data_IF_003150403586
#
_entry.id   IF_003150403586
#
_cell.length_a   1.000
_cell.length_b   1.000
_cell.length_c   1.000
_cell.angle_alpha   90.00
_cell.angle_beta   90.00
_cell.angle_gamma   90.00
#
_symmetry.space_group_name_H-M   'P 1'
#
loop_
_entity.id
_entity.type
_entity.pdbx_description
1 polymer ?
#
# COMPACT_ATOMS: atom_id res chain seq x y z
N UNK A 1 3.24 13.12 13.67
CA UNK A 1 1.99 12.51 13.12
C UNK A 1 1.72 13.57 11.70
N UNK A 2 1.56 14.41 11.53
CA UNK A 2 0.80 15.10 10.06
C UNK A 2 1.75 14.66 9.13
N UNK A 3 3.63 15.27 9.32
CA UNK A 3 4.44 14.66 8.28
C UNK A 3 3.77 13.32 7.49
N UNK A 4 4.18 12.21 8.60
CA UNK A 4 3.55 11.03 8.25
C UNK A 4 2.10 10.53 7.46
N UNK A 5 1.15 11.79 7.98
CA UNK A 5 0.17 11.71 7.14
C UNK A 5 -0.15 12.08 6.03
N UNK A 6 0.42 13.18 5.88
CA UNK A 6 1.16 14.31 4.87
C UNK A 6 1.92 12.80 3.61
N UNK A 7 3.05 12.37 3.79
CA UNK A 7 3.53 11.28 2.89
C UNK A 7 2.48 9.80 2.53
N UNK A 8 1.97 9.65 3.45
CA UNK A 8 1.11 8.67 3.14
C UNK A 8 -0.36 9.17 2.22
N UNK A 9 -0.70 10.28 2.25
CA UNK A 9 -1.34 10.76 1.32
C UNK A 9 -1.01 11.20 -0.11
N UNK A 10 0.33 11.37 0.23
CA UNK A 10 1.33 11.65 -1.20
C UNK A 10 1.39 10.30 -1.78
N UNK A 11 1.40 9.24 -1.22
CA UNK A 11 1.77 7.75 -1.70
C UNK A 11 0.31 7.03 -1.91
N UNK A 12 -0.69 8.00 -1.71
CA UNK A 12 -2.24 6.55 -1.76
C UNK A 12 -2.73 6.27 -3.34
N UNK A 13 -1.68 7.03 -4.53
CA UNK A 13 -2.09 6.84 -5.52
C UNK A 13 -0.96 5.61 -5.82
N UNK A 14 0.51 5.80 -5.30
CA UNK A 14 1.22 4.21 -5.39
C UNK A 14 0.51 3.55 -5.11
N UNK A 15 -0.20 3.15 -3.93
CA UNK A 15 -0.73 2.07 -2.57
C UNK A 15 -1.45 1.90 -3.87
N UNK A 16 -2.96 2.62 -4.69
CA UNK A 16 -3.64 2.07 -5.22
C UNK A 16 -3.49 1.49 -6.52
N UNK A 17 -2.39 1.91 -7.34
CA UNK A 17 -1.55 1.35 -8.50
C UNK A 17 -0.97 0.13 -8.28
N UNK A 18 -0.37 -0.19 -7.06
CA UNK A 18 0.19 -1.31 -6.42
C UNK A 18 -0.60 -2.54 -6.13
N UNK A 19 -2.24 -2.06 -5.57
CA UNK A 19 -3.10 -3.05 -4.64
C UNK A 19 -3.86 -3.68 -6.40
N UNK A 20 -3.92 -2.68 -7.48
CA UNK A 20 -4.97 -2.84 -8.45
C UNK A 20 -3.54 -3.76 -9.61
N UNK A 21 -2.00 -3.47 -9.60
CA UNK A 21 -1.71 -4.80 -10.08
C UNK A 21 -1.15 -5.91 -9.46
N UNK A 22 -1.34 -6.07 -8.32
CA UNK A 22 -1.45 -7.41 -7.56
C UNK A 22 -2.91 -8.00 -7.84
N UNK A 23 -4.30 -7.17 -7.54
CA UNK A 23 -5.34 -7.61 -8.23
C UNK A 23 -5.34 -8.67 -9.30
N UNK A 24 -5.07 -7.48 -10.74
CA UNK A 24 -4.65 -7.54 -12.00
C UNK A 24 -3.70 -9.28 -11.74
N UNK A 25 -2.67 -9.52 -11.22
CA UNK A 25 -1.84 -10.69 -11.12
C UNK A 25 -2.57 -12.48 -10.57
N UNK A 26 -3.45 -11.42 -9.55
CA UNK A 26 -4.38 -12.81 -8.69
C UNK A 26 -5.46 -13.59 -9.36
N UNK A 27 -5.79 -12.28 -10.39
CA UNK A 27 -6.85 -13.00 -11.36
C UNK A 27 -6.17 -13.23 -12.75
N UNK A 28 -5.19 -13.49 -13.36
CA UNK A 28 -4.88 -14.28 -14.17
C UNK A 28 -5.00 -15.28 -14.02
N UNK A 29 -5.93 -15.73 -15.21
CA UNK A 29 -6.14 -17.57 -16.24
C UNK A 29 -5.42 -17.70 -16.75
N UNK A 30 -4.56 -17.30 -17.59
CA UNK A 30 -4.08 -17.04 -19.13
C UNK A 30 -3.34 -18.97 -18.99
N UNK A 31 -2.82 -18.88 -18.10
CA UNK A 31 -2.09 -20.46 -18.03
C UNK A 31 -3.37 -21.41 -17.99
N UNK A 32 -4.02 -21.37 -17.13
CA UNK A 32 -5.23 -22.39 -17.39
C UNK A 32 -6.15 -22.60 -18.18
N UNK A 33 -6.10 -21.30 -18.81
CA UNK A 33 -6.65 -21.37 -20.77
C UNK A 33 -6.01 -22.30 -21.68
N UNK A 34 -4.76 -21.76 -21.20
CA UNK A 34 -3.31 -22.45 -22.02
C UNK A 34 -3.59 -23.91 -22.14
N UNK A 35 -3.52 -24.81 -20.84
CA UNK A 35 -3.92 -26.57 -20.53
C UNK A 35 -5.14 -26.85 -21.13
N UNK A 36 -6.27 -25.63 -20.89
CA UNK A 36 -7.28 -26.27 -21.28
C UNK A 36 -7.49 -26.21 -22.64
N UNK A 37 -6.43 -25.27 -23.51
CA UNK A 37 -6.44 -25.59 -25.03
C UNK A 37 -5.45 -27.00 -25.22
N UNK A 38 -4.48 -27.04 -24.61
CA UNK A 38 -3.23 -28.51 -24.91
C UNK A 38 -4.18 -29.98 -24.69
N UNK A 39 -5.19 -29.89 -23.43
CA UNK A 39 -6.02 -30.77 -23.37
C UNK A 39 -7.08 -30.92 -24.34
N UNK A 40 -7.33 -30.33 -24.74
CA UNK A 40 -8.73 -29.92 -25.87
C UNK A 40 -7.66 -31.14 -27.24
N UNK A 41 -6.96 -30.25 -27.65
CA UNK A 41 -5.84 -30.52 -28.67
C UNK A 41 -5.73 -31.75 -28.63
N UNK A 42 -5.07 -32.54 -27.25
CA UNK A 42 -4.67 -33.86 -27.53
C UNK A 42 -6.01 -34.79 -27.31
N UNK A 43 -6.89 -34.48 -26.82
CA UNK A 43 -8.52 -35.19 -27.02
C UNK A 43 -8.46 -34.80 -28.64
N UNK A 44 -8.08 -33.97 -29.00
CA UNK A 44 -8.29 -34.41 -30.34
C UNK A 44 -7.48 -35.26 -31.59
N UNK A 45 -6.18 -35.27 -31.08
CA UNK A 45 -4.99 -36.11 -31.43
C UNK A 45 -5.42 -37.71 -31.22
N UNK A 46 -6.45 -38.09 -30.14
CA UNK A 46 -6.76 -39.09 -29.96
C UNK A 46 -8.15 -39.64 -30.61
N UNK A 47 -8.89 -39.09 -30.89
CA UNK A 47 -9.63 -39.20 -31.78
C UNK A 47 -8.84 -39.41 -33.41
N UNK A 48 -8.16 -39.11 -33.85
CA UNK A 48 -7.51 -38.91 -34.91
C UNK A 48 -6.64 -39.88 -35.00
N UNK A 49 -6.14 -40.16 -34.19
CA UNK A 49 -5.37 -41.91 -33.86
C UNK A 49 -6.35 -43.33 -33.95
N UNK A 50 -7.44 -42.93 -33.26
CA UNK A 50 -8.81 -44.50 -33.06
C UNK A 50 -9.36 -44.25 -34.52
N UNK A 51 -9.26 -43.11 -35.20
CA UNK A 51 -10.05 -42.78 -36.29
C UNK A 51 -8.68 -43.22 -37.82
N UNK A 52 -7.80 -43.17 -37.25
CA UNK A 52 -6.87 -44.00 -38.24
C UNK A 52 -6.41 -45.28 -38.53
N UNK A 53 -6.47 -45.78 -36.97
CA UNK A 53 -6.51 -46.94 -36.89
C UNK A 53 -7.98 -47.76 -37.40
N UNK A 54 -8.52 -47.13 -37.04
CA UNK A 54 -10.11 -47.56 -38.32
C UNK A 54 -9.98 -48.02 -39.54
N UNK A 55 -9.60 -46.77 -40.21
CA UNK A 55 -9.24 -46.73 -41.45
C UNK A 55 -8.11 -47.64 -42.05
N UNK A 56 -7.54 -48.25 -40.81
CA UNK A 56 -6.20 -49.32 -41.53
C UNK A 56 -7.09 -50.50 -41.19
N UNK A 57 -7.79 -51.26 -40.03
CA UNK A 57 -8.91 -51.90 -40.04
C UNK A 57 -9.64 -52.19 -41.44
N UNK A 58 -10.63 -51.46 -41.82
CA UNK A 58 -11.32 -51.01 -43.29
C UNK A 58 -10.49 -51.30 -44.44
N UNK A 59 -9.45 -51.52 -44.39
CA UNK A 59 -8.32 -51.85 -45.33
C UNK A 59 -8.24 -50.37 -46.00
N UNK A 60 -8.96 -49.36 -45.96
CA UNK A 60 -8.95 -48.17 -47.25
C UNK A 60 -7.69 -47.37 -47.34
N UNK A 61 -6.30 -47.43 -46.27
CA UNK A 61 -5.20 -46.99 -46.28
C UNK A 61 -4.32 -48.49 -46.38
N UNK A 62 -3.12 -48.27 -46.80
CA UNK A 62 -1.91 -48.81 -46.62
C UNK A 62 -0.99 -48.33 -45.43
N UNK A 63 -0.33 -49.62 -45.35
CA UNK A 63 0.88 -50.00 -44.28
C UNK A 63 1.52 -48.20 -44.18
N UNK A 64 2.16 -47.60 -45.49
CA UNK A 64 3.56 -46.77 -45.76
C UNK A 64 2.10 -45.37 -45.31
N UNK A 65 1.20 -45.14 -45.73
CA UNK A 65 0.43 -43.84 -44.98
C UNK A 65 0.18 -43.80 -43.64
N UNK A 66 -0.06 -45.36 -43.34
CA UNK A 66 -0.80 -45.87 -41.48
C UNK A 66 0.70 -44.91 -41.39
N UNK A 67 1.20 -45.85 -40.99
CA UNK A 67 2.77 -45.27 -40.00
C UNK A 67 3.16 -43.81 -40.46
N UNK A 68 3.64 -43.22 -41.60
CA UNK A 68 3.56 -42.13 -41.33
C UNK A 68 2.63 -41.23 -40.54
N UNK A 69 1.56 -41.08 -40.62
CA UNK A 69 0.19 -40.31 -39.92
C UNK A 69 0.31 -40.70 -38.57
N UNK A 70 0.66 -41.56 -38.43
CA UNK A 70 0.82 -42.36 -36.94
C UNK A 70 1.87 -41.91 -36.04
N UNK A 71 3.44 -41.77 -37.25
CA UNK A 71 4.54 -40.84 -36.17
C UNK A 71 4.12 -39.71 -36.09
N UNK A 72 3.62 -38.70 -37.19
CA UNK A 72 2.91 -37.78 -36.83
C UNK A 72 2.02 -37.08 -35.58
N UNK A 73 1.03 -38.08 -35.46
CA UNK A 73 0.34 -37.90 -34.58
C UNK A 73 1.05 -38.14 -32.91
N UNK A 74 1.68 -39.09 -33.11
CA UNK A 74 2.49 -39.17 -31.93
C UNK A 74 3.39 -38.23 -31.46
N UNK A 75 4.48 -38.02 -32.45
CA UNK A 75 5.43 -36.93 -32.65
C UNK A 75 4.76 -35.50 -31.77
N UNK A 76 3.42 -34.80 -32.21
CA UNK A 76 2.60 -33.77 -31.84
C UNK A 76 2.16 -33.91 -30.64
N UNK A 77 1.77 -35.58 -29.98
CA UNK A 77 1.12 -35.96 -28.73
C UNK A 77 2.22 -35.60 -27.37
N UNK A 78 3.29 -36.31 -27.90
CA UNK A 78 4.72 -36.06 -27.17
C UNK A 78 4.92 -34.45 -27.11
N UNK A 79 5.27 -33.92 -28.08
CA UNK A 79 5.75 -32.22 -27.51
C UNK A 79 3.98 -31.79 -26.37
N UNK A 80 3.01 -31.78 -26.74
CA UNK A 80 1.81 -31.36 -26.10
C UNK A 80 2.01 -31.62 -25.26
N UNK A 81 2.26 -33.16 -24.69
CA UNK A 81 2.11 -33.84 -23.43
C UNK A 81 3.42 -33.33 -22.56
N UNK A 82 4.58 -32.72 -23.17
CA UNK A 82 5.45 -32.38 -22.66
C UNK A 82 5.45 -30.55 -21.75
N UNK A 83 4.92 -30.07 -23.15
CA UNK A 83 4.17 -28.57 -22.91
C UNK A 83 3.25 -28.51 -21.67
N UNK A 84 2.10 -29.81 -21.75
CA UNK A 84 1.44 -29.62 -20.58
C UNK A 84 1.92 -29.76 -19.14
N UNK A 85 3.00 -30.66 -19.34
CA UNK A 85 3.67 -31.17 -17.62
C UNK A 85 4.43 -29.94 -17.56
N UNK A 86 4.63 -28.79 -18.27
CA UNK A 86 5.69 -27.62 -17.83
C UNK A 86 4.31 -26.50 -17.47
N UNK A 87 3.46 -26.36 -18.05
CA UNK A 87 2.65 -25.67 -17.68
C UNK A 87 1.57 -26.16 -16.12
N UNK A 88 1.29 -26.72 -16.25
CA UNK A 88 1.56 -27.94 -14.87
C UNK A 88 2.20 -27.37 -13.47
N UNK A 89 3.63 -27.70 -13.77
CA UNK A 89 4.72 -27.30 -13.10
C UNK A 89 4.75 -26.04 -12.68
N UNK A 90 4.36 -25.37 -13.77
CA UNK A 90 4.17 -23.74 -13.85
C UNK A 90 3.40 -23.07 -12.39
N UNK A 91 2.15 -23.90 -12.96
CA UNK A 91 0.99 -23.46 -12.21
C UNK A 91 0.71 -23.87 -10.55
N UNK A 92 1.92 -25.03 -10.64
CA UNK A 92 2.17 -25.55 -8.79
C UNK A 92 2.96 -24.76 -8.26
N UNK A 93 3.82 -24.18 -9.03
CA UNK A 93 4.41 -22.61 -8.36
C UNK A 93 3.78 -21.21 -8.02
N UNK A 94 3.03 -21.04 -9.02
CA UNK A 94 1.81 -20.17 -9.00
C UNK A 94 1.70 -20.11 -7.73
N UNK A 95 0.76 -20.98 -7.26
CA UNK A 95 -0.05 -21.44 -6.50
C UNK A 95 0.67 -20.37 -4.99
N UNK A 96 1.10 -20.84 -4.36
CA UNK A 96 2.28 -20.18 -3.87
C UNK A 96 2.67 -18.82 -3.50
N UNK A 97 2.99 -18.06 -4.54
CA UNK A 97 3.79 -17.13 -5.03
C UNK A 97 1.70 -16.09 -5.49
N UNK A 98 0.85 -16.94 -5.40
CA UNK A 98 -0.63 -16.20 -5.54
C UNK A 98 -1.43 -16.24 -3.64
N UNK A 99 -0.95 -17.13 -2.64
CA UNK A 99 -1.18 -16.99 -1.48
C UNK A 99 0.16 -16.05 -1.07
N UNK A 100 1.43 -16.08 -1.44
CA UNK A 100 2.18 -15.08 -0.53
C UNK A 100 1.43 -13.36 -0.86
N UNK A 101 1.38 -13.21 -1.96
CA UNK A 101 0.26 -11.82 -3.21
C UNK A 101 -0.58 -11.47 -2.08
N UNK A 102 -1.41 -12.75 -1.91
CA UNK A 102 -2.71 -12.54 -1.70
C UNK A 102 -2.76 -11.50 0.30
N UNK A 103 -1.78 -12.89 0.95
CA UNK A 103 -1.43 -12.09 2.50
C UNK A 103 -0.56 -10.92 2.17
N UNK A 104 0.26 -10.61 1.29
CA UNK A 104 0.65 -9.30 0.90
C UNK A 104 -0.77 -7.96 1.36
N UNK A 105 -1.58 -8.34 0.19
CA UNK A 105 -2.41 -7.98 -0.42
C UNK A 105 -3.53 -7.12 1.01
N UNK A 106 -3.68 -8.76 1.69
CA UNK A 106 -4.47 -7.99 2.95
C UNK A 106 -3.04 -7.27 3.99
N UNK A 107 -2.52 -7.72 3.98
CA UNK A 107 -1.41 -6.83 5.01
C UNK A 107 -1.39 -4.94 4.51
N UNK A 108 -1.01 -5.03 3.33
CA UNK A 108 -1.47 -3.47 2.69
C UNK A 108 -2.85 -2.78 2.95
N UNK A 109 -3.70 -3.76 2.87
CA UNK A 109 -4.80 -3.19 2.78
C UNK A 109 -5.69 -2.90 4.58
N UNK A 110 -4.81 -3.83 5.18
CA UNK A 110 -5.20 -3.52 6.84
C UNK A 110 -3.54 -2.25 7.67
N UNK A 111 -3.12 -2.17 7.01
CA UNK A 111 -2.47 -1.11 7.86
C UNK A 111 -3.06 0.49 8.06
N UNK A 112 -3.12 0.45 8.84
CA UNK A 112 -4.22 1.41 9.61
C UNK A 112 -3.29 2.76 9.18
N UNK A 113 -3.67 3.78 9.49
CA UNK A 113 -2.84 4.74 9.79
C UNK A 113 -2.62 4.67 11.30
N UNK A 114 -1.21 5.08 11.94
CA UNK A 114 -0.73 5.50 12.92
C UNK A 114 -1.37 6.03 13.57
N UNK A 115 -2.71 5.50 15.19
CA UNK A 115 -3.02 6.01 15.53
C UNK A 115 -2.21 6.63 16.82
N UNK A 116 -0.79 6.22 16.88
CA UNK A 116 -0.23 6.84 18.27
C UNK A 116 1.01 6.84 17.43
N UNK A 117 2.26 7.81 17.93
CA UNK A 117 3.29 8.12 17.42
C UNK A 117 4.07 6.94 18.39
N UNK A 118 4.95 5.99 17.14
CA UNK A 118 5.68 5.53 17.27
C UNK A 118 7.17 6.18 17.12
N UNK A 119 8.15 5.69 18.11
CA UNK A 119 9.36 6.68 17.75
C UNK A 119 10.11 6.00 16.73
N UNK A 120 10.15 4.72 16.45
CA UNK A 120 10.87 3.93 15.44
C UNK A 120 10.37 3.95 14.14
N UNK A 121 8.99 4.06 13.68
CA UNK A 121 8.66 4.37 12.38
C UNK A 121 9.07 6.14 11.99
N UNK A 122 9.42 6.52 13.18
CA UNK A 122 9.30 8.14 12.76
C UNK A 122 11.03 7.95 12.50
N UNK A 123 11.52 7.66 13.45
CA UNK A 123 13.04 7.81 13.02
C UNK A 123 13.45 6.92 11.70
N UNK A 124 12.75 6.14 11.04
CA UNK A 124 12.68 5.46 9.72
C UNK A 124 12.47 6.35 8.70
N UNK A 125 11.77 7.65 8.63
CA UNK A 125 11.20 8.52 8.27
C UNK A 125 12.54 9.61 8.14
N UNK A 126 12.46 10.19 9.24
CA UNK A 126 12.91 11.28 9.59
C UNK A 126 14.53 11.02 9.92
N UNK A 127 15.59 11.89 8.87
CA UNK A 127 16.83 11.77 9.28
C UNK A 127 16.94 13.24 10.53
N UNK A 128 16.84 13.84 9.99
CA UNK A 128 16.93 15.64 11.17
C UNK A 128 15.96 16.38 11.24
N UNK A 129 15.89 17.09 12.47
CA UNK A 129 14.92 18.60 12.27
C UNK A 129 15.83 19.43 12.41
N UNK A 130 15.62 20.48 12.31
CA UNK A 130 15.95 21.78 12.58
C UNK A 130 15.25 22.86 13.41
N UNK A 131 15.40 23.69 14.40
CA UNK A 131 14.71 24.40 14.46
C UNK A 131 15.42 25.50 15.05
N UNK A 132 14.10 26.75 14.66
CA UNK A 132 14.78 28.23 14.60
C UNK A 132 14.93 27.58 13.06
N UNK A 133 14.91 29.18 12.44
CA UNK A 133 15.62 29.42 11.04
C UNK A 133 15.19 31.13 10.70
N UNK A 134 15.64 31.38 9.67
CA UNK A 134 15.33 32.84 8.83
C UNK A 134 14.23 32.99 8.10
N UNK A 135 13.04 33.74 8.07
CA UNK A 135 12.15 34.13 7.56
C UNK A 135 12.61 34.36 6.24
N UNK A 136 11.38 34.81 5.08
CA UNK A 136 11.81 35.64 3.81
C UNK A 136 11.88 36.85 4.46
N UNK A 137 11.71 37.48 5.36
CA UNK A 137 11.65 39.06 5.66
C UNK A 137 13.49 39.06 6.62
N UNK A 138 13.71 38.14 6.65
CA UNK A 138 15.04 38.27 7.21
C UNK A 138 15.28 37.86 8.94
N UNK A 139 14.12 38.01 9.45
CA UNK A 139 13.99 37.75 11.09
C UNK A 139 14.43 36.24 11.26
N UNK A 140 14.84 36.28 12.49
CA UNK A 140 15.13 34.93 12.98
C UNK A 140 13.68 34.60 13.60
N UNK A 141 13.11 33.54 13.45
CA UNK A 141 11.93 32.90 14.13
C UNK A 141 12.69 31.70 14.87
N UNK A 142 12.02 31.80 15.93
CA UNK A 142 12.63 30.22 17.01
C UNK A 142 11.50 29.24 16.82
N UNK A 143 10.17 29.81 16.39
CA UNK A 143 9.18 28.69 16.05
C UNK A 143 9.21 27.82 14.83
N UNK A 144 10.59 28.22 13.91
CA UNK A 144 10.21 27.33 12.51
C UNK A 144 10.57 26.49 12.47
N UNK A 145 9.84 25.21 11.81
CA UNK A 145 10.58 23.78 11.99
C UNK A 145 10.91 23.11 10.64
N UNK A 146 12.14 22.87 10.56
CA UNK A 146 12.29 21.95 8.70
C UNK A 146 12.96 20.90 9.24
N UNK A 147 12.02 19.97 8.52
CA UNK A 147 12.52 18.75 8.54
C UNK A 147 12.95 18.01 7.54
N UNK A 148 13.82 17.06 7.83
CA UNK A 148 14.61 16.66 6.54
C UNK A 148 14.25 15.18 6.45
N UNK A 149 14.38 14.54 5.24
CA UNK A 149 13.28 13.07 5.72
C UNK A 149 14.61 12.47 4.72
N UNK A 150 14.83 10.89 5.51
CA UNK A 150 16.17 10.01 4.59
C UNK A 150 15.91 10.25 3.17
N UNK A 151 14.10 10.48 2.34
CA UNK A 151 14.31 10.51 0.85
C UNK A 151 14.98 11.48 0.82
N UNK A 152 15.75 12.77 1.41
CA UNK A 152 16.46 13.94 1.05
C UNK A 152 15.20 14.84 0.44
N UNK A 153 14.08 14.88 0.91
CA UNK A 153 12.81 15.79 0.82
C UNK A 153 12.82 16.53 2.19
N UNK A 154 12.73 17.63 2.20
CA UNK A 154 12.69 18.92 3.24
C UNK A 154 11.33 19.57 3.21
N UNK A 155 10.68 19.65 4.43
CA UNK A 155 9.57 20.25 4.51
C UNK A 155 9.18 21.04 5.81
N UNK A 156 8.83 22.49 5.20
CA UNK A 156 8.44 23.43 6.31
C UNK A 156 7.88 23.81 7.18
N UNK A 157 7.70 23.81 8.29
CA UNK A 157 6.40 23.66 9.47
C UNK A 157 6.69 25.50 11.15
N UNK A 158 5.30 25.73 10.97
CA UNK A 158 5.86 26.72 11.61
C UNK A 158 4.95 26.57 12.92
N UNK A 159 5.80 26.35 13.98
CA UNK A 159 6.23 25.94 15.78
C UNK A 159 4.86 26.29 16.27
N UNK A 160 4.46 27.49 16.07
CA UNK A 160 3.38 28.39 16.61
C UNK A 160 2.09 27.67 16.85
N UNK A 161 1.86 27.06 15.46
CA UNK A 161 0.55 25.94 15.37
C UNK A 161 0.04 24.89 16.02
N UNK A 162 1.17 24.15 16.77
CA UNK A 162 1.49 23.00 17.55
C UNK A 162 1.23 23.15 19.28
N UNK A 163 1.17 24.88 19.53
CA UNK A 163 1.51 25.53 21.01
C UNK A 163 0.14 24.92 21.37
N UNK A 164 -0.33 24.14 22.81
CA UNK A 164 -1.66 23.97 22.91
C UNK A 164 -1.96 25.64 24.16
N UNK A 165 -3.21 26.01 23.85
CA UNK A 165 -3.97 26.67 24.46
C UNK A 165 -3.42 26.73 25.50
N UNK A 166 -2.73 27.74 26.68
CA UNK A 166 -2.35 28.22 27.76
C UNK A 166 -3.56 27.86 28.72
N UNK A 167 -3.65 27.39 29.91
CA UNK A 167 -4.94 27.87 30.81
C UNK A 167 -5.02 29.05 31.08
N UNK A 168 -3.96 29.71 31.62
CA UNK A 168 -3.86 31.23 31.81
C UNK A 168 -3.82 31.90 30.65
N UNK A 169 -4.24 32.29 29.64
CA UNK A 169 -4.11 33.03 28.22
C UNK A 169 -5.48 34.00 28.21
N UNK A 170 -4.88 34.64 28.73
CA UNK A 170 -6.34 36.34 29.10
C UNK A 170 -6.81 36.02 27.86
N UNK A 171 -8.28 35.85 27.65
CA UNK A 171 -9.16 36.31 27.35
C UNK A 171 -8.98 38.01 26.43
N UNK A 172 -8.54 38.22 25.35
CA UNK A 172 -8.34 39.57 24.55
C UNK A 172 -9.55 39.88 24.73
N UNK A 173 -10.71 40.89 25.64
CA UNK A 173 -11.42 41.49 25.76
C UNK A 173 -11.49 42.65 25.60
N UNK A 174 -11.67 43.10 24.47
CA UNK A 174 -11.45 44.62 23.09
C UNK A 174 -12.06 45.44 23.46
N UNK A 175 -11.95 45.61 24.88
CA UNK A 175 -12.60 47.44 25.57
C UNK A 175 -11.63 47.80 26.55
N UNK A 176 -10.85 48.38 25.99
CA UNK A 176 -10.30 49.79 26.81
C UNK A 176 -11.16 50.34 27.87
N UNK A 177 -11.32 50.20 29.17
CA UNK A 177 -12.34 50.76 30.34
C UNK A 177 -11.62 52.24 30.58
N UNK A 178 -11.90 53.37 30.37
CA UNK A 178 -11.30 54.59 30.47
C UNK A 178 -11.41 54.52 31.89
N UNK A 179 -10.02 54.82 32.69
CA UNK A 179 -10.39 55.33 34.15
C UNK A 179 -10.80 56.90 34.07
N UNK A 180 -11.90 56.36 35.51
CA UNK A 180 -12.76 57.70 35.63
C UNK A 180 -12.05 57.39 37.18
N UNK A 181 -11.46 58.35 37.91
CA UNK A 181 -11.14 58.80 38.87
C UNK A 181 -11.79 59.01 40.29
N UNK A 182 -11.36 58.61 41.68
CA UNK A 182 -12.03 59.02 42.63
C UNK A 182 -13.12 58.86 43.37
N UNK A 183 -13.60 58.06 44.25
CA UNK A 183 -13.69 58.80 45.49
C UNK A 183 -12.76 57.69 46.81
N UNK A 184 -12.55 58.81 47.61
CA UNK A 184 -12.02 58.04 49.03
C UNK A 184 -13.60 57.62 49.81
N UNK A 185 -13.35 56.61 50.44
CA UNK A 185 -13.97 56.20 51.87
C UNK A 185 -13.08 55.11 52.62
N UNK A 186 -12.41 55.32 53.38
CA UNK A 186 -11.48 54.60 54.76
C UNK A 186 -12.73 54.27 55.24
N UNK A 187 -12.30 53.10 56.03
CA UNK A 187 -12.31 52.85 57.73
C UNK A 187 -12.06 51.00 57.75
N UNK A 188 -11.18 50.78 57.91
CA UNK A 188 -11.13 49.58 59.17
C UNK A 188 -11.98 49.36 59.93
N UNK A 189 -12.25 47.43 60.10
CA UNK A 189 -12.84 46.95 61.50
C UNK A 189 -12.19 45.90 61.91
N UNK A 190 -11.05 46.32 62.35
CA UNK A 190 -10.64 45.26 62.98
C UNK A 190 -11.60 44.85 64.13
N UNK A 191 -12.02 43.52 64.04
CA UNK A 191 -12.81 43.13 65.60
C UNK A 191 -12.26 41.92 65.73
N UNK A 192 -11.55 41.62 66.58
CA UNK A 192 -10.82 40.48 68.03
C UNK A 192 -11.80 40.70 68.95
N UNK A 193 -11.99 39.67 69.42
CA UNK A 193 -11.71 38.83 70.70
C UNK A 193 -12.47 37.89 70.88
N UNK A 194 -11.42 36.70 71.38
CA UNK A 194 -11.89 35.87 72.54
C UNK A 194 -10.58 36.12 73.55
N UNK A 195 -10.70 36.24 74.73
CA UNK A 195 -10.11 35.58 76.16
C UNK A 195 -11.16 36.09 77.12
N UNK A 196 -12.31 34.93 78.15
CA UNK A 196 -12.48 34.81 79.56
C UNK A 196 -13.89 36.42 79.63
#
# INVERSE_FOLDING_TARGET
MEAYRKLYHSNENLMTDLLETIESELNDNSLNKELKRITNKLRTLLKKEENLVNLRLEGKISDTIYNEKYNEISSEKEFLAEEKVNIETTLKSEIDVKKRLTEFKHLLSSQKMLTEFDRAVFESIVEKIIVGGVNSDGEIDPAMLTIIFKTGETQNKDGKQFKSKRKNAKLETDKLCPQNSDEDKKLYSQGTDYTY
#
